data_IF_672103731917
#
_entry.id   IF_672103731917
#
_cell.length_a   1.000
_cell.length_b   1.000
_cell.length_c   1.000
_cell.angle_alpha   90.00
_cell.angle_beta   90.00
_cell.angle_gamma   90.00
#
_symmetry.space_group_name_H-M   'P 1'
#
loop_
_entity.id
_entity.type
_entity.pdbx_description
1 polymer ?
#
# COMPACT_ATOMS: atom_id res chain seq x y z
N UNK A 1 -9.58 8.21 -0.89
CA UNK A 1 -9.09 9.83 -1.42
C UNK A 1 -9.67 9.35 -2.48
N UNK A 2 -10.24 10.52 -3.28
CA UNK A 2 -10.68 10.42 -4.76
C UNK A 2 -9.97 11.67 -5.57
N UNK A 3 -9.74 11.11 -6.87
CA UNK A 3 -8.61 11.71 -7.51
C UNK A 3 -9.28 12.38 -8.67
N UNK A 4 -8.39 13.60 -9.74
CA UNK A 4 -9.42 13.45 -10.70
C UNK A 4 -8.48 13.05 -11.84
N UNK A 5 -7.10 12.96 -11.63
CA UNK A 5 -6.54 11.89 -12.69
C UNK A 5 -5.28 11.24 -12.40
N UNK A 6 -4.74 10.40 -12.32
CA UNK A 6 -3.38 9.57 -11.90
C UNK A 6 -2.22 10.06 -13.19
N UNK A 7 -1.23 9.76 -12.49
CA UNK A 7 0.17 9.85 -13.37
C UNK A 7 0.88 8.98 -12.78
N UNK A 8 1.82 8.08 -13.35
CA UNK A 8 2.21 7.03 -12.77
C UNK A 8 3.83 7.12 -13.86
N UNK A 9 4.55 6.35 -13.45
CA UNK A 9 5.81 6.31 -14.02
C UNK A 9 6.87 4.85 -12.95
N UNK A 10 7.08 4.17 -14.23
CA UNK A 10 8.63 3.23 -13.52
C UNK A 10 9.97 2.83 -14.26
N UNK A 11 10.98 3.02 -13.45
CA UNK A 11 11.81 2.75 -14.38
C UNK A 11 12.12 2.13 -15.22
N UNK A 12 11.41 0.41 -14.96
CA UNK A 12 11.64 -0.47 -16.01
C UNK A 12 10.28 -0.25 -16.54
N UNK A 13 9.22 0.71 -16.92
CA UNK A 13 8.16 0.58 -17.75
C UNK A 13 6.84 -0.06 -16.77
N UNK A 14 6.00 0.56 -17.04
CA UNK A 14 4.83 -0.15 -16.99
C UNK A 14 4.05 -1.45 -17.23
N UNK A 15 2.61 -2.23 -17.26
CA UNK A 15 1.84 -3.10 -17.60
C UNK A 15 0.79 -2.07 -17.45
N UNK A 16 -0.16 -2.43 -18.16
CA UNK A 16 -1.30 -1.56 -18.27
C UNK A 16 -2.67 -2.90 -18.57
N UNK A 17 -3.47 -2.91 -17.87
CA UNK A 17 -4.29 -3.72 -18.32
C UNK A 17 -5.59 -3.29 -18.08
N UNK A 18 -6.41 -3.29 -19.56
CA UNK A 18 -7.43 -2.46 -19.07
C UNK A 18 -8.38 -3.61 -20.87
N UNK A 19 -9.85 -3.78 -20.47
CA UNK A 19 -11.11 -4.14 -21.07
C UNK A 19 -10.19 -5.21 -21.74
N UNK A 20 -9.60 -6.69 -21.04
CA UNK A 20 -9.24 -7.70 -21.39
C UNK A 20 -8.33 -7.52 -22.19
N UNK A 21 -7.18 -6.51 -22.44
CA UNK A 21 -6.04 -5.98 -23.16
C UNK A 21 -4.90 -5.93 -22.30
N UNK A 22 -3.61 -5.84 -22.14
CA UNK A 22 -2.39 -5.82 -21.98
C UNK A 22 -1.90 -4.44 -22.98
N UNK A 23 -1.03 -3.40 -22.11
CA UNK A 23 -0.36 -2.71 -22.67
C UNK A 23 1.27 -2.57 -22.01
N UNK A 24 1.92 -2.11 -22.92
CA UNK A 24 3.06 -1.89 -21.85
C UNK A 24 3.44 -0.24 -22.34
N UNK A 25 4.26 0.36 -21.13
CA UNK A 25 4.85 1.55 -20.97
C UNK A 25 5.60 1.65 -21.18
N UNK A 26 6.40 2.68 -21.73
CA UNK A 26 8.60 2.24 -21.77
C UNK A 26 9.04 2.82 -20.27
N UNK A 27 10.30 2.32 -19.83
CA UNK A 27 10.67 2.76 -18.66
C UNK A 27 10.92 4.80 -18.72
N UNK A 28 10.42 5.13 -17.38
CA UNK A 28 10.44 6.51 -17.32
C UNK A 28 9.14 6.91 -17.90
N UNK A 29 8.56 6.77 -18.50
CA UNK A 29 7.63 6.92 -19.52
C UNK A 29 6.33 7.52 -18.70
N UNK A 30 5.36 8.53 -18.83
CA UNK A 30 4.52 9.17 -18.01
C UNK A 30 3.21 8.52 -18.51
N UNK A 31 2.83 7.46 -17.61
CA UNK A 31 1.09 7.14 -17.78
C UNK A 31 0.61 8.16 -17.20
N UNK A 32 -0.70 8.47 -18.18
CA UNK A 32 -1.80 9.57 -17.53
C UNK A 32 -2.62 8.64 -17.76
N UNK A 33 -3.61 8.35 -16.69
CA UNK A 33 -5.14 7.82 -16.73
C UNK A 33 -6.31 8.81 -16.09
N UNK A 34 -7.18 9.57 -17.01
CA UNK A 34 -8.20 10.12 -16.32
C UNK A 34 -9.70 9.53 -16.34
N UNK A 35 -10.46 10.17 -15.51
CA UNK A 35 -12.16 8.97 -15.66
C UNK A 35 -12.52 9.03 -16.59
N UNK A 36 -12.05 9.76 -17.98
CA UNK A 36 -12.92 9.64 -19.09
C UNK A 36 -11.84 8.41 -20.09
N UNK A 37 -11.06 7.54 -19.42
CA UNK A 37 -10.19 6.70 -20.02
C UNK A 37 -11.63 5.45 -20.14
N UNK A 38 -10.96 5.10 -21.49
CA UNK A 38 -12.22 3.96 -22.19
C UNK A 38 -11.84 2.57 -21.55
N UNK A 39 -11.23 2.54 -20.48
CA UNK A 39 -10.33 1.33 -19.98
C UNK A 39 -11.77 1.09 -18.57
N UNK A 40 -12.31 1.74 -18.30
CA UNK A 40 -12.80 1.73 -17.08
C UNK A 40 -14.38 1.64 -17.51
N UNK A 41 -14.89 1.16 -19.09
CA UNK A 41 -16.46 0.76 -19.77
C UNK A 41 -16.56 -0.37 -19.10
N UNK A 42 -15.52 -1.86 -18.94
CA UNK A 42 -15.32 -2.95 -18.42
C UNK A 42 -15.18 -3.16 -17.05
N UNK A 43 -15.26 -2.39 -16.70
CA UNK A 43 -14.72 -2.63 -14.84
C UNK A 43 -13.33 -1.44 -14.72
N UNK A 44 -12.24 -2.08 -14.01
CA UNK A 44 -10.99 -0.86 -13.69
C UNK A 44 -10.13 -1.18 -14.79
N UNK A 45 -9.01 0.17 -14.40
CA UNK A 45 -7.73 -0.31 -15.43
C UNK A 45 -6.77 -0.90 -14.16
N UNK A 46 -6.20 -2.06 -14.19
CA UNK A 46 -4.97 -2.22 -13.40
C UNK A 46 -3.65 -2.27 -13.96
N UNK A 47 -3.03 -1.07 -13.28
CA UNK A 47 -1.32 -1.11 -13.33
C UNK A 47 -0.52 -1.35 -12.43
N UNK A 48 0.65 -2.19 -13.43
CA UNK A 48 1.76 -2.78 -12.38
C UNK A 48 3.43 -2.25 -13.06
N UNK A 49 4.71 -2.08 -11.77
CA UNK A 49 5.78 -1.71 -12.62
C UNK A 49 6.22 -3.49 -12.92
N UNK A 50 6.87 -3.05 -14.62
CA UNK A 50 7.50 -4.59 -15.31
C UNK A 50 8.73 -5.16 -14.01
N UNK A 51 8.42 -6.28 -13.94
CA UNK A 51 9.47 -6.71 -12.93
C UNK A 51 9.26 -6.81 -11.45
N UNK A 52 8.00 -5.94 -11.36
CA UNK A 52 7.58 -6.10 -9.60
C UNK A 52 8.32 -4.83 -9.26
N UNK A 53 9.30 -3.69 -10.09
CA UNK A 53 9.27 -2.61 -9.28
C UNK A 53 8.18 -1.47 -8.97
N UNK A 54 9.14 -0.42 -8.52
CA UNK A 54 8.02 0.67 -7.98
C UNK A 54 7.68 1.10 -8.89
N UNK A 55 6.65 1.67 -8.66
CA UNK A 55 5.76 3.33 -9.21
C UNK A 55 5.65 4.11 -8.79
N UNK A 56 6.23 5.39 -9.50
CA UNK A 56 5.87 6.46 -8.98
C UNK A 56 4.90 7.66 -9.35
N UNK A 57 4.21 7.72 -8.04
CA UNK A 57 2.67 8.55 -8.73
C UNK A 57 3.40 10.24 -8.95
N UNK A 58 3.28 10.67 -9.76
CA UNK A 58 3.48 12.21 -9.84
C UNK A 58 1.91 13.31 -9.75
N UNK A 59 0.44 12.82 -9.88
CA UNK A 59 -0.21 13.52 -9.09
C UNK A 59 -0.33 13.77 -7.87
N UNK A 60 0.16 12.72 -7.20
CA UNK A 60 -0.37 12.89 -5.61
C UNK A 60 0.92 13.21 -4.64
N UNK A 61 0.73 14.46 -4.20
CA UNK A 61 1.68 15.06 -3.38
C UNK A 61 1.16 14.58 -1.73
N UNK A 62 2.06 13.93 -1.32
CA UNK A 62 2.45 13.35 0.15
C UNK A 62 2.71 14.56 1.26
N UNK A 63 3.38 15.47 1.91
CA UNK A 63 4.07 16.12 2.68
C UNK A 63 5.87 15.91 2.11
N UNK A 64 5.60 14.43 2.16
CA UNK A 64 7.20 13.34 2.38
C UNK A 64 7.56 13.62 0.44
N UNK A 65 6.92 14.27 -0.82
CA UNK A 65 7.10 14.12 -2.22
C UNK A 65 6.15 12.97 -2.91
N UNK A 66 6.99 12.69 -4.07
CA UNK A 66 5.94 11.73 -4.60
C UNK A 66 5.90 10.48 -4.11
N UNK A 67 4.70 9.51 -3.58
CA UNK A 67 4.61 8.42 -2.93
C UNK A 67 4.98 7.43 -4.13
N UNK A 68 5.78 6.50 -3.66
CA UNK A 68 5.73 5.07 -4.52
C UNK A 68 5.11 3.86 -4.19
N UNK A 69 4.94 2.96 -5.40
CA UNK A 69 4.13 2.12 -4.53
C UNK A 69 4.63 0.94 -5.56
N UNK A 70 4.53 -0.53 -4.48
CA UNK A 70 4.61 -1.67 -5.59
C UNK A 70 3.50 -2.16 -5.36
N UNK A 71 3.95 -3.58 -6.11
CA UNK A 71 2.56 -4.37 -6.59
C UNK A 71 1.48 -4.03 -7.56
N UNK A 72 0.24 -3.95 -6.93
CA UNK A 72 -0.91 -3.64 -8.31
C UNK A 72 -1.09 -2.30 -8.00
N UNK A 73 -1.77 -1.70 -8.85
CA UNK A 73 -2.55 -0.52 -8.40
C UNK A 73 -3.73 -0.80 -9.50
N UNK A 74 -5.14 -1.02 -8.62
CA UNK A 74 -6.79 -1.14 -9.06
C UNK A 74 -6.99 0.32 -8.99
N UNK A 75 -7.43 0.96 -10.16
CA UNK A 75 -8.28 2.08 -10.29
C UNK A 75 -9.58 2.05 -10.89
N UNK A 76 -10.61 2.28 -10.01
CA UNK A 76 -11.89 2.63 -10.14
C UNK A 76 -12.60 3.62 -10.57
N UNK A 77 -13.12 4.06 -11.68
CA UNK A 77 -13.73 5.33 -11.95
C UNK A 77 -15.37 5.74 -11.01
N UNK A 78 -15.35 6.53 -10.51
CA UNK A 78 -16.24 6.71 -9.96
C UNK A 78 -17.06 8.28 -10.65
N UNK A 79 -18.32 8.57 -9.65
CA UNK A 79 -19.16 9.83 -9.82
C UNK A 79 -18.02 11.06 -9.85
N UNK A 80 -17.38 10.97 -8.84
CA UNK A 80 -16.71 12.11 -8.35
C UNK A 80 -15.12 12.21 -8.93
N UNK A 81 -14.88 10.83 -9.29
CA UNK A 81 -13.22 10.67 -9.84
C UNK A 81 -12.45 9.49 -9.84
N UNK A 82 -11.30 9.35 -9.55
CA UNK A 82 -10.73 7.68 -9.61
C UNK A 82 -10.42 7.56 -8.45
N UNK A 83 -10.67 6.09 -7.74
CA UNK A 83 -10.32 6.14 -6.72
C UNK A 83 -9.05 4.95 -6.76
N UNK A 84 -8.25 4.52 -6.11
CA UNK A 84 -6.71 4.23 -6.62
C UNK A 84 -6.71 3.00 -5.07
N UNK A 85 -7.01 1.27 -5.21
CA UNK A 85 -6.83 0.12 -4.53
C UNK A 85 -5.18 -0.18 -4.87
N UNK A 86 -4.57 -0.76 -3.68
CA UNK A 86 -2.82 -1.01 -3.91
C UNK A 86 -3.10 -2.53 -3.24
N UNK A 87 -3.06 -3.35 -4.19
CA UNK A 87 -2.76 -4.89 -3.68
C UNK A 87 -1.63 -5.39 -4.00
N UNK A 88 -1.26 -5.49 -3.09
CA UNK A 88 0.43 -5.76 -2.39
C UNK A 88 0.96 -7.08 -1.29
N UNK A 89 1.77 -7.93 -1.56
CA UNK A 89 1.93 -8.68 -0.09
C UNK A 89 2.02 -7.86 1.29
N UNK A 90 1.27 -8.68 2.45
CA UNK A 90 1.26 -8.21 3.63
C UNK A 90 2.84 -7.70 4.13
N UNK A 91 3.89 -8.61 3.24
CA UNK A 91 5.35 -8.26 4.43
C UNK A 91 5.59 -6.57 3.88
N UNK A 92 5.55 -6.67 1.88
CA UNK A 92 5.52 -5.33 1.04
C UNK A 92 5.15 -4.24 1.87
N UNK A 93 3.54 -4.37 2.31
CA UNK A 93 2.53 -3.36 2.96
C UNK A 93 3.31 -2.87 4.23
N UNK A 94 4.30 -3.95 5.16
CA UNK A 94 4.45 -3.54 6.58
C UNK A 94 5.79 -2.77 6.32
N UNK A 95 6.48 -2.78 5.52
CA UNK A 95 7.79 -2.21 5.20
C UNK A 95 7.39 -0.61 4.75
N UNK A 96 6.48 -0.55 4.60
CA UNK A 96 5.90 1.37 4.38
C UNK A 96 4.88 1.47 6.08
N UNK A 97 4.48 0.33 6.32
CA UNK A 97 3.91 0.67 7.41
C UNK A 97 4.48 0.87 8.76
N UNK A 98 5.68 0.37 9.04
CA UNK A 98 6.22 0.24 9.90
C UNK A 98 7.18 1.30 10.50
N UNK A 99 7.97 2.45 8.86
CA UNK A 99 8.35 3.82 9.03
C UNK A 99 7.38 4.71 9.88
N UNK A 100 6.07 4.51 8.72
CA UNK A 100 5.10 5.56 8.95
C UNK A 100 4.33 5.43 10.55
N UNK A 101 4.71 4.76 11.19
CA UNK A 101 4.30 4.14 12.40
C UNK A 101 5.35 4.77 13.87
N UNK A 102 6.43 4.31 13.35
CA UNK A 102 7.90 4.51 14.21
C UNK A 102 9.13 4.63 13.68
N UNK A 103 10.03 6.01 14.23
CA UNK A 103 10.85 6.54 13.32
C UNK A 103 11.71 4.90 13.21
N UNK A 104 12.12 5.28 11.95
CA UNK A 104 13.49 4.39 11.86
C UNK A 104 14.63 3.90 12.34
N UNK A 105 14.63 5.25 13.23
CA UNK A 105 16.17 5.11 14.50
C UNK A 105 16.00 4.59 15.68
N UNK A 106 14.35 3.75 16.20
CA UNK A 106 14.80 3.24 17.24
C UNK A 106 15.63 1.93 17.22
N UNK A 107 15.17 1.06 18.30
CA UNK A 107 16.23 0.14 18.56
C UNK A 107 15.69 -1.07 17.54
N UNK A 108 16.56 -1.65 16.81
CA UNK A 108 16.41 -3.21 16.30
C UNK A 108 15.30 -3.64 17.03
N UNK A 109 15.38 -4.50 18.03
CA UNK A 109 14.02 -4.86 18.59
C UNK A 109 12.52 -4.63 18.74
N UNK A 110 12.58 -3.23 19.32
CA UNK A 110 11.31 -1.91 19.01
C UNK A 110 10.89 -2.37 17.75
N UNK A 111 11.77 -2.14 16.77
CA UNK A 111 11.24 -2.16 14.95
C UNK A 111 10.32 -3.89 15.02
N UNK A 112 11.14 -4.55 15.40
CA UNK A 112 10.91 -5.84 15.16
C UNK A 112 9.51 -6.06 16.25
N UNK A 113 9.14 -5.37 17.33
CA UNK A 113 7.91 -6.30 18.06
C UNK A 113 7.28 -5.27 16.96
N UNK A 114 7.54 -4.00 16.92
CA UNK A 114 6.32 -2.89 15.79
C UNK A 114 6.22 -3.80 14.30
N UNK A 115 6.92 -4.16 14.01
CA UNK A 115 6.74 -5.68 12.51
C UNK A 115 5.28 -6.15 13.21
N UNK A 116 6.06 -7.14 14.17
CA UNK A 116 4.94 -8.39 14.89
C UNK A 116 4.03 -7.95 15.07
N UNK A 117 3.81 -6.58 15.64
CA UNK A 117 2.30 -5.76 15.72
C UNK A 117 1.22 -5.49 14.73
N UNK A 118 2.11 -4.58 13.86
CA UNK A 118 1.41 -4.27 13.19
C UNK A 118 0.78 -5.36 11.29
N UNK A 119 1.63 -6.63 11.44
CA UNK A 119 1.51 -7.71 10.87
C UNK A 119 -0.05 -8.26 11.58
N UNK A 120 0.43 -8.72 12.73
CA UNK A 120 -1.26 -9.30 13.28
C UNK A 120 -2.43 -8.11 13.06
N UNK A 121 -2.17 -7.03 13.13
CA UNK A 121 -3.29 -5.91 13.13
C UNK A 121 -4.09 -5.83 11.43
N UNK A 122 -2.89 -6.22 10.35
CA UNK A 122 -3.06 -6.42 9.06
C UNK A 122 -3.79 -7.66 8.80
N UNK A 123 -3.28 -8.64 9.61
CA UNK A 123 -4.05 -10.49 9.17
C UNK A 123 -5.57 -10.39 9.74
N UNK A 124 -5.44 -9.21 10.86
CA UNK A 124 -7.04 -9.33 11.35
C UNK A 124 -7.87 -8.59 10.11
N UNK A 125 -7.80 -7.26 9.60
CA UNK A 125 -8.19 -6.87 9.25
C UNK A 125 -8.31 -7.53 7.48
N UNK A 126 -7.69 -8.12 7.30
CA UNK A 126 -8.16 -9.20 5.74
C UNK A 126 -8.77 -9.88 6.11
N UNK A 127 -9.50 -10.59 7.06
CA UNK A 127 -10.37 -11.80 7.35
C UNK A 127 -12.14 -10.42 6.62
N UNK A 128 -11.78 -9.61 6.38
CA UNK A 128 -13.15 -9.17 5.70
C UNK A 128 -12.61 -7.63 4.88
N UNK A 129 -13.43 -7.31 4.05
CA UNK A 129 -13.49 -6.03 2.93
C UNK A 129 -13.92 -5.08 4.03
N UNK A 130 -13.36 -3.87 4.25
CA UNK A 130 -14.02 -2.23 5.08
C UNK A 130 -14.65 -1.85 3.33
N UNK A 131 -14.19 -2.25 2.40
CA UNK A 131 -14.89 -1.60 1.16
C UNK A 131 -14.76 -2.77 0.17
N UNK A 132 -15.99 -3.28 0.38
CA UNK A 132 -16.86 -4.38 -0.51
C UNK A 132 -16.46 -4.49 -2.08
N UNK A 133 -17.34 -2.94 -2.47
CA UNK A 133 -17.19 -2.67 -3.61
C UNK A 133 -15.97 -2.40 -4.59
N UNK A 134 -14.62 -2.61 -3.72
CA UNK A 134 -13.33 -1.89 -3.91
C UNK A 134 -12.33 -3.30 -4.01
N UNK A 135 -13.44 -4.34 -3.02
CA UNK A 135 -12.59 -5.30 -2.40
C UNK A 135 -11.59 -5.06 -1.52
N UNK A 136 -11.17 -4.01 -1.09
CA UNK A 136 -10.57 -3.38 -0.31
C UNK A 136 -10.48 -3.65 1.00
N UNK A 137 -9.41 -3.61 1.81
CA UNK A 137 -9.92 -4.32 3.40
C UNK A 137 -9.70 -3.18 4.25
N UNK A 138 -8.64 -1.89 4.23
CA UNK A 138 -8.17 -0.88 4.40
C UNK A 138 -7.92 0.12 3.83
N UNK A 139 -8.12 1.58 4.78
CA UNK A 139 -7.91 2.73 3.42
C UNK A 139 -6.40 3.07 4.50
N UNK A 140 -5.84 4.34 3.94
CA UNK A 140 -4.09 4.26 4.49
C UNK A 140 -4.77 5.29 5.11
N UNK A 141 -5.17 6.08 5.83
CA UNK A 141 -5.42 7.05 7.19
C UNK A 141 -5.03 6.19 8.38
N UNK A 142 -5.34 7.38 9.60
CA UNK A 142 -5.16 7.02 10.99
C UNK A 142 -6.73 5.64 11.42
N UNK A 143 -7.47 5.64 10.53
CA UNK A 143 -8.65 4.66 11.03
C UNK A 143 -8.43 3.07 10.83
N UNK A 144 -7.22 2.87 10.25
CA UNK A 144 -6.30 1.82 10.32
C UNK A 144 -5.11 1.65 10.88
N UNK A 145 -4.10 1.32 10.03
CA UNK A 145 -2.74 2.21 10.04
C UNK A 145 -2.17 3.03 9.27
N UNK A 146 -1.12 3.77 9.76
CA UNK A 146 -0.57 5.06 8.46
C UNK A 146 0.26 4.58 8.01
N UNK A 147 -0.24 4.74 6.50
CA UNK A 147 0.41 4.31 5.42
C UNK A 147 0.95 5.09 4.31
N UNK A 148 2.02 6.13 4.73
CA UNK A 148 2.40 7.16 4.55
C UNK A 148 2.81 7.11 2.89
N UNK A 149 3.20 6.12 2.19
CA UNK A 149 4.10 5.55 1.77
C UNK A 149 5.15 6.32 0.88
N UNK A 150 5.86 6.83 1.67
CA UNK A 150 7.41 7.47 2.20
C UNK A 150 8.39 6.15 1.61
N UNK A 151 9.85 6.89 1.23
CA UNK A 151 10.83 5.73 0.94
C UNK A 151 11.08 4.52 2.08
N UNK A 152 11.41 3.90 1.75
CA UNK A 152 11.26 2.67 2.52
C UNK A 152 12.93 2.96 3.31
N UNK A 153 12.70 2.47 4.58
CA UNK A 153 13.56 2.84 5.73
C UNK A 153 14.71 1.21 5.92
N UNK A 154 16.08 1.14 5.73
CA UNK A 154 16.93 -0.20 5.77
C UNK A 154 16.20 -0.66 7.33
N UNK A 155 16.45 -0.12 8.11
CA UNK A 155 16.64 -0.09 9.51
C UNK A 155 14.84 -1.27 9.58
N UNK A 156 13.85 -0.22 9.18
CA UNK A 156 12.34 -1.11 9.61
C UNK A 156 12.27 -1.95 8.87
N UNK A 157 12.85 -1.91 7.51
CA UNK A 157 12.74 -3.02 5.91
C UNK A 157 13.22 -4.51 6.60
N UNK A 158 14.50 -4.11 7.09
CA UNK A 158 15.14 -5.16 7.72
C UNK A 158 14.40 -6.11 9.18
N UNK A 159 13.62 -5.34 10.18
CA UNK A 159 12.74 -5.89 11.31
C UNK A 159 11.70 -6.56 10.52
N UNK A 160 10.79 -5.98 9.60
CA UNK A 160 9.81 -6.61 8.72
C UNK A 160 10.39 -7.88 8.74
N UNK A 161 11.69 -8.02 8.09
CA UNK A 161 12.55 -9.22 7.09
C UNK A 161 12.61 -9.99 8.41
N UNK A 162 13.45 -9.75 9.56
CA UNK A 162 13.83 -10.61 10.41
C UNK A 162 13.07 -11.37 11.13
N UNK A 163 11.56 -10.60 10.78
CA UNK A 163 10.01 -11.35 11.18
C UNK A 163 9.21 -11.85 10.70
N UNK A 164 9.40 -11.91 9.59
CA UNK A 164 8.98 -12.40 8.47
C UNK A 164 7.64 -13.33 8.83
N UNK A 165 5.99 -13.57 8.68
CA UNK A 165 6.01 -14.78 8.97
C UNK A 165 5.11 -14.48 10.40
N UNK A 166 5.54 -14.17 11.57
CA UNK A 166 5.94 -14.21 12.74
C UNK A 166 4.89 -13.44 13.17
N UNK A 167 3.71 -14.44 13.88
CA UNK A 167 2.10 -13.52 14.24
C UNK A 167 2.31 -13.93 15.87
N UNK A 168 1.25 -13.26 16.86
CA UNK A 168 0.82 -13.42 17.88
C UNK A 168 -0.69 -14.50 18.03
N UNK A 169 -0.34 -15.23 18.50
CA UNK A 169 -1.57 -16.39 18.95
C UNK A 169 -2.04 -16.34 20.37
N UNK A 170 -3.51 -16.39 20.36
CA UNK A 170 -4.53 -16.73 21.86
C UNK A 170 -5.04 -17.94 21.81
N UNK A 171 -4.72 -18.92 22.12
CA UNK A 171 -5.77 -20.30 21.99
C UNK A 171 -6.12 -20.63 20.64
N UNK A 172 -4.69 -20.11 19.77
CA UNK A 172 -4.54 -21.05 18.39
C UNK A 172 -5.28 -19.46 17.70
N UNK A 173 -5.97 -18.43 17.52
CA UNK A 173 -6.53 -17.56 17.07
C UNK A 173 -5.44 -16.18 16.58
N UNK A 174 -5.07 -15.39 15.87
CA UNK A 174 -4.41 -14.07 15.60
C UNK A 174 -5.69 -13.28 16.63
N UNK A 175 -4.45 -12.65 17.29
CA UNK A 175 -4.98 -11.74 18.24
C UNK A 175 -4.75 -10.32 17.43
N UNK A 176 -5.78 -9.30 18.01
CA UNK A 176 -5.65 -7.74 17.44
C UNK A 176 -4.58 -7.31 18.34
N UNK A 177 -3.74 -6.41 17.64
CA UNK A 177 -2.84 -6.42 18.47
C UNK A 177 -2.91 -4.88 18.37
N UNK A 178 -3.22 -3.47 18.36
CA UNK A 178 -3.21 -1.98 19.25
C UNK A 178 -1.93 -1.84 19.95
N UNK A 179 -1.69 -0.97 19.13
CA UNK A 179 -0.13 -0.41 19.72
C UNK A 179 -0.74 1.57 19.03
N UNK A 180 0.03 2.19 20.19
CA UNK A 180 0.02 3.50 20.17
C UNK A 180 1.23 4.02 20.93
N UNK A 181 1.51 5.86 20.22
CA UNK A 181 3.30 6.39 20.65
C UNK A 181 3.44 6.79 22.10
N UNK A 182 2.34 6.64 23.06
CA UNK A 182 2.36 7.00 24.17
C UNK A 182 1.26 6.76 25.53
N UNK A 183 1.60 6.34 26.67
CA UNK A 183 0.64 5.65 27.44
C UNK A 183 1.10 6.21 28.52
N UNK A 184 -0.23 6.41 29.88
CA UNK A 184 -0.34 7.00 30.81
C UNK A 184 -0.19 6.14 31.88
N UNK A 185 -0.11 4.65 31.34
CA UNK A 185 0.65 3.56 32.09
C UNK A 185 -0.73 3.20 32.89
N UNK A 186 -1.74 3.24 32.39
CA UNK A 186 -2.90 2.47 32.68
C UNK A 186 -3.38 1.38 32.17
#
# INVERSE_FOLDING_TARGET
>A
IVHKEFQFSAAGGLIVEKNGTQEEIAGNEILTITKADSGFQNGKIRVSAKNGGEMTAHSIGRGYGNPSYTGILDLYATSEGIVIINELPVENYLCKVVPSEMPASYQKEALKAQAVCARNYAYRQMEDYAYPEYQAHVNDSTDYQVYNNSAQQEASTEAVRDTSGEILKYNGNVVTTYYYSTSCGK
#
